data_IF_567980102793
#
_entry.id   IF_567980102793
#
_cell.length_a   1.000
_cell.length_b   1.000
_cell.length_c   1.000
_cell.angle_alpha   90.00
_cell.angle_beta   90.00
_cell.angle_gamma   90.00
#
_symmetry.space_group_name_H-M   'P 1'
#
loop_
_entity.id
_entity.type
_entity.pdbx_description
1 polymer ?
#
# COMPACT_ATOMS: atom_id res chain seq x y z
N UNK A 1 -34.50 -4.95 -45.30
CA UNK A 1 -33.99 -3.51 -45.14
C UNK A 1 -34.94 -2.89 -43.63
N UNK A 2 -36.38 -3.16 -44.07
CA UNK A 2 -36.76 -2.70 -42.67
C UNK A 2 -36.31 -3.31 -41.33
N UNK A 3 -36.25 -4.56 -41.21
CA UNK A 3 -35.95 -5.22 -40.26
C UNK A 3 -34.64 -4.99 -39.64
N UNK A 4 -33.69 -4.61 -40.68
CA UNK A 4 -32.30 -4.31 -40.19
C UNK A 4 -32.18 -3.05 -39.52
N UNK A 5 -32.53 -1.82 -40.09
CA UNK A 5 -33.00 -0.78 -39.44
C UNK A 5 -33.94 -0.88 -38.12
N UNK A 6 -34.24 -1.32 -37.82
CA UNK A 6 -35.03 -1.37 -36.81
C UNK A 6 -33.97 -2.24 -35.46
N UNK A 7 -33.31 -3.34 -35.48
CA UNK A 7 -32.18 -4.10 -35.14
C UNK A 7 -31.34 -2.92 -34.61
N UNK A 8 -31.01 -2.01 -35.32
CA UNK A 8 -29.59 -0.91 -35.56
C UNK A 8 -30.37 -0.13 -34.89
N UNK A 9 -31.42 0.71 -35.36
CA UNK A 9 -31.79 1.87 -34.29
C UNK A 9 -31.56 1.21 -32.51
N UNK A 10 -32.66 0.41 -32.28
CA UNK A 10 -32.55 -0.44 -31.32
C UNK A 10 -31.42 -0.43 -30.66
N UNK A 11 -30.45 -0.85 -31.46
CA UNK A 11 -28.93 -1.35 -30.59
C UNK A 11 -27.99 0.12 -30.55
N UNK A 12 -28.69 1.02 -31.39
CA UNK A 12 -27.86 2.59 -31.17
C UNK A 12 -28.68 2.97 -29.47
N UNK A 13 -29.58 2.83 -29.78
CA UNK A 13 -30.45 3.17 -28.63
C UNK A 13 -30.13 2.93 -27.41
N UNK A 14 -29.72 1.38 -27.25
CA UNK A 14 -29.34 0.67 -26.18
C UNK A 14 -28.28 1.15 -26.12
N UNK A 15 -27.21 1.07 -26.64
CA UNK A 15 -25.74 1.87 -26.56
C UNK A 15 -25.67 3.26 -26.20
N UNK A 16 -26.52 4.30 -26.50
CA UNK A 16 -26.41 5.57 -25.78
C UNK A 16 -27.07 5.03 -24.48
N UNK A 17 -28.32 4.93 -24.17
CA UNK A 17 -28.70 4.50 -22.59
C UNK A 17 -27.70 4.09 -22.17
N UNK A 18 -27.21 2.41 -22.03
CA UNK A 18 -25.87 1.78 -21.79
C UNK A 18 -24.97 2.88 -21.11
N UNK A 19 -24.39 3.67 -22.31
CA UNK A 19 -23.47 4.94 -21.87
C UNK A 19 -23.72 6.15 -20.98
N UNK A 20 -24.89 5.99 -21.15
CA UNK A 20 -25.67 7.33 -19.78
C UNK A 20 -25.83 6.78 -18.38
N UNK A 21 -26.04 5.27 -18.01
CA UNK A 21 -25.99 4.76 -17.21
C UNK A 21 -24.67 4.37 -16.65
N UNK A 22 -23.53 4.10 -17.57
CA UNK A 22 -22.16 4.23 -16.96
C UNK A 22 -21.59 5.24 -16.45
N UNK A 23 -22.10 6.53 -17.30
CA UNK A 23 -21.44 7.92 -16.72
C UNK A 23 -22.03 8.12 -15.19
N UNK A 24 -23.26 7.52 -15.04
CA UNK A 24 -24.14 7.86 -13.31
C UNK A 24 -23.27 6.31 -12.80
N UNK A 25 -22.72 5.17 -12.97
CA UNK A 25 -21.96 4.39 -11.82
C UNK A 25 -20.64 4.18 -12.11
N UNK A 26 -19.86 5.55 -11.64
CA UNK A 26 -18.66 5.18 -11.97
C UNK A 26 -17.74 4.04 -10.86
N UNK A 27 -16.85 2.89 -11.38
CA UNK A 27 -16.18 2.35 -10.44
C UNK A 27 -15.35 3.40 -9.06
N UNK A 28 -15.80 2.65 -8.06
CA UNK A 28 -15.78 3.15 -6.91
C UNK A 28 -14.37 3.29 -6.23
N UNK A 29 -13.26 3.94 -7.23
CA UNK A 29 -11.91 4.34 -7.15
C UNK A 29 -11.68 5.46 -7.34
N UNK A 30 -11.84 7.03 -7.68
CA UNK A 30 -11.35 8.12 -7.81
C UNK A 30 -9.99 8.43 -7.49
N UNK A 31 -9.20 7.25 -6.91
CA UNK A 31 -7.68 7.81 -6.88
C UNK A 31 -7.08 7.39 -8.23
N UNK A 32 -7.59 6.48 -9.29
CA UNK A 32 -7.06 5.71 -10.45
C UNK A 32 -7.60 6.92 -11.54
N UNK A 33 -8.93 7.29 -11.43
CA UNK A 33 -9.29 8.33 -12.22
C UNK A 33 -8.45 9.72 -11.97
N UNK A 34 -8.34 9.78 -10.75
CA UNK A 34 -7.07 10.82 -10.30
C UNK A 34 -6.03 11.09 -10.95
N UNK A 35 -5.01 9.74 -10.59
CA UNK A 35 -3.85 9.35 -11.26
C UNK A 35 -4.01 9.81 -12.74
N UNK A 36 -4.57 8.91 -13.67
CA UNK A 36 -4.94 9.09 -14.88
C UNK A 36 -5.14 10.37 -16.09
N UNK A 37 -5.64 11.14 -15.32
CA UNK A 37 -6.01 12.66 -15.42
C UNK A 37 -4.87 13.05 -15.36
N UNK A 38 -3.70 13.22 -14.18
CA UNK A 38 -3.04 14.30 -14.02
C UNK A 38 -1.67 13.79 -15.08
N UNK A 39 -1.27 12.29 -14.96
CA UNK A 39 -0.81 11.56 -15.84
C UNK A 39 -0.94 12.12 -17.58
N UNK A 40 -2.24 12.43 -17.93
CA UNK A 40 -1.89 12.77 -19.32
C UNK A 40 -2.04 14.11 -19.10
N UNK A 41 -2.20 15.42 -18.53
CA UNK A 41 -1.59 16.51 -18.56
C UNK A 41 -0.31 17.02 -18.77
N UNK A 42 0.53 16.36 -18.59
CA UNK A 42 2.08 15.83 -19.00
C UNK A 42 2.65 15.75 -19.98
N UNK A 43 3.11 16.43 -20.16
CA UNK A 43 3.97 16.87 -21.95
C UNK A 43 5.09 16.07 -21.51
N UNK A 44 5.92 16.05 -21.08
CA UNK A 44 6.91 15.38 -20.72
C UNK A 44 7.28 14.53 -19.15
N UNK A 45 7.78 13.72 -18.95
CA UNK A 45 8.16 13.00 -17.91
C UNK A 45 9.09 12.80 -17.65
N UNK A 46 10.03 12.96 -16.55
CA UNK A 46 11.35 12.74 -16.41
C UNK A 46 11.62 11.61 -15.15
N UNK A 47 10.84 11.52 -14.15
CA UNK A 47 10.54 10.64 -13.57
C UNK A 47 8.98 9.90 -13.53
N UNK A 48 9.11 8.79 -13.24
CA UNK A 48 7.84 8.03 -13.07
C UNK A 48 7.72 7.04 -12.06
N UNK A 49 7.36 7.25 -11.04
CA UNK A 49 6.87 6.67 -9.73
C UNK A 49 5.84 5.47 -10.25
N UNK A 50 5.88 4.31 -9.57
CA UNK A 50 4.51 3.39 -9.68
C UNK A 50 4.39 2.44 -8.54
N UNK A 51 3.12 2.33 -8.27
CA UNK A 51 3.21 1.43 -6.95
C UNK A 51 1.97 1.90 -6.06
N UNK A 52 1.48 1.18 -5.19
CA UNK A 52 0.26 1.22 -4.34
C UNK A 52 0.12 2.38 -3.44
N UNK A 53 -0.34 2.88 -2.64
CA UNK A 53 -0.78 3.73 -1.68
C UNK A 53 0.65 3.77 -0.52
N UNK A 54 1.25 2.80 -0.38
CA UNK A 54 2.75 3.24 -0.11
C UNK A 54 3.80 3.95 -1.22
N UNK A 55 3.26 3.93 -2.53
CA UNK A 55 4.04 4.73 -3.32
C UNK A 55 3.31 6.35 -3.14
N UNK A 56 2.11 6.48 -3.15
CA UNK A 56 2.08 7.70 -2.94
C UNK A 56 2.28 8.40 -1.45
N UNK A 57 2.09 7.67 -0.55
CA UNK A 57 2.65 7.91 0.35
C UNK A 57 4.20 8.59 0.95
N UNK A 58 4.66 7.84 0.21
CA UNK A 58 6.64 8.12 0.49
C UNK A 58 7.19 9.04 -0.72
N UNK A 59 6.41 8.65 -1.71
CA UNK A 59 7.04 10.00 -2.76
C UNK A 59 5.72 10.71 -3.52
N UNK A 60 5.25 11.34 -2.72
CA UNK A 60 4.08 13.03 -3.57
C UNK A 60 4.80 13.19 -4.46
N UNK A 61 3.98 13.05 -5.62
CA UNK A 61 4.47 13.69 -6.67
C UNK A 61 5.12 15.36 -7.09
N UNK A 62 4.38 16.53 -5.60
CA UNK A 62 4.59 17.45 -5.82
C UNK A 62 6.33 17.44 -5.06
N UNK A 63 6.19 17.10 -3.91
CA UNK A 63 7.67 17.23 -3.14
C UNK A 63 8.39 16.18 -3.83
N UNK A 64 8.32 15.57 -4.70
CA UNK A 64 9.64 14.87 -5.17
C UNK A 64 10.49 15.66 -6.15
N UNK A 65 8.94 16.59 -6.87
CA UNK A 65 9.20 17.77 -8.63
C UNK A 65 9.86 18.63 -7.69
N UNK A 66 9.56 18.75 -6.70
CA UNK A 66 10.28 20.01 -5.77
C UNK A 66 11.43 20.29 -5.23
N UNK A 67 11.59 18.78 -5.13
CA UNK A 67 13.24 18.74 -4.68
C UNK A 67 14.35 17.96 -5.35
N UNK A 68 13.78 17.53 -6.85
CA UNK A 68 14.21 17.52 -7.94
C UNK A 68 14.59 18.57 -9.01
N UNK A 69 13.59 19.10 -9.01
CA UNK A 69 13.56 19.99 -10.00
C UNK A 69 13.14 19.67 -11.45
N UNK A 70 12.45 18.53 -11.37
CA UNK A 70 11.62 17.37 -12.63
C UNK A 70 10.62 17.15 -12.71
N UNK A 71 10.36 16.87 -13.93
CA UNK A 71 8.63 16.25 -14.34
C UNK A 71 8.36 15.40 -13.51
N UNK A 72 7.45 15.00 -12.46
CA UNK A 72 7.47 13.80 -11.90
C UNK A 72 5.63 13.48 -12.27
N UNK A 73 5.84 11.89 -12.31
CA UNK A 73 4.43 11.48 -12.60
C UNK A 73 4.37 10.24 -11.72
N UNK A 74 2.84 10.59 -10.77
CA UNK A 74 3.15 9.84 -9.68
C UNK A 74 1.59 8.48 -10.67
N UNK A 75 2.20 6.98 -10.64
CA UNK A 75 1.37 6.74 -11.15
C UNK A 75 1.08 5.32 -10.15
N UNK A 76 0.61 5.71 -8.95
CA UNK A 76 0.11 4.71 -8.01
C UNK A 76 -1.45 5.21 -7.58
N UNK A 77 -2.02 4.22 -7.09
CA UNK A 77 -3.39 4.09 -6.86
C UNK A 77 -3.26 2.88 -5.36
N UNK A 78 -4.33 3.34 -4.59
CA UNK A 78 -4.89 2.24 -3.30
C UNK A 78 -4.99 1.10 -3.65
N UNK A 79 -3.88 0.20 -2.94
CA UNK A 79 -4.25 -1.41 -3.16
C UNK A 79 -4.30 -1.79 -4.86
N UNK A 80 -2.81 -0.68 -5.52
CA UNK A 80 -2.80 -1.09 -7.05
C UNK A 80 -1.80 -2.92 -6.90
N UNK A 81 -2.09 -3.61 -7.64
CA UNK A 81 -1.53 -4.61 -7.88
C UNK A 81 -0.20 -4.48 -8.97
N UNK A 82 0.22 -5.68 -9.40
CA UNK A 82 1.22 -5.26 -10.29
C UNK A 82 0.92 -5.59 -11.12
N UNK A 83 -0.21 -5.99 -12.05
CA UNK A 83 -0.54 -6.36 -13.15
C UNK A 83 -0.94 -4.78 -13.47
N UNK A 84 -1.99 -3.86 -12.77
CA UNK A 84 -1.93 -2.62 -12.73
C UNK A 84 -0.75 -2.09 -13.18
N UNK A 85 0.29 -2.22 -12.27
CA UNK A 85 1.48 -1.61 -12.26
C UNK A 85 2.02 -1.91 -13.73
N UNK A 86 2.20 -3.08 -13.79
CA UNK A 86 2.24 -2.97 -15.02
C UNK A 86 1.80 -2.55 -16.50
N UNK A 87 0.68 -2.25 -16.19
CA UNK A 87 -0.24 -1.87 -17.47
C UNK A 87 -0.09 -0.08 -17.08
N UNK A 88 0.54 0.35 -16.23
CA UNK A 88 1.06 1.98 -15.96
C UNK A 88 2.06 2.15 -16.24
N UNK A 89 3.01 1.21 -16.42
CA UNK A 89 4.33 0.80 -16.98
C UNK A 89 4.03 1.01 -18.93
N UNK A 90 3.16 -0.28 -19.28
CA UNK A 90 3.12 0.02 -20.66
C UNK A 90 2.87 0.93 -21.55
N UNK A 91 1.62 1.82 -20.49
CA UNK A 91 1.03 3.06 -21.11
C UNK A 91 2.38 4.69 -21.20
N UNK A 92 3.00 4.17 -20.07
CA UNK A 92 3.93 4.81 -19.78
C UNK A 92 5.13 5.23 -20.57
N UNK A 93 5.65 3.73 -20.97
CA UNK A 93 6.86 4.07 -22.19
C UNK A 93 6.48 3.92 -23.89
N UNK A 94 5.16 3.30 -23.87
CA UNK A 94 4.55 3.71 -25.25
C UNK A 94 4.90 5.41 -25.20
N UNK A 95 4.51 6.35 -24.44
CA UNK A 95 4.14 7.65 -24.65
C UNK A 95 4.96 8.61 -24.61
N UNK A 96 6.02 8.08 -23.24
CA UNK A 96 7.01 8.93 -22.89
C UNK A 96 8.15 8.11 -22.63
N UNK A 97 9.26 8.17 -22.78
CA UNK A 97 10.76 7.81 -22.48
C UNK A 97 11.53 8.55 -20.93
N UNK A 98 10.56 8.23 -19.84
CA UNK A 98 10.85 8.68 -18.76
C UNK A 98 12.85 8.19 -18.03
N UNK A 99 13.62 9.12 -17.41
CA UNK A 99 15.08 8.48 -16.98
C UNK A 99 15.09 7.25 -16.43
N UNK A 100 14.06 7.75 -15.49
CA UNK A 100 13.85 7.06 -14.30
C UNK A 100 12.72 6.62 -13.79
N UNK A 101 12.41 4.96 -13.81
CA UNK A 101 10.99 4.66 -13.27
C UNK A 101 11.35 3.97 -11.79
N UNK A 102 10.55 4.37 -10.62
CA UNK A 102 10.66 3.81 -9.26
C UNK A 102 9.57 3.14 -9.07
N UNK A 103 9.69 1.71 -9.15
CA UNK A 103 8.59 0.93 -8.72
C UNK A 103 8.93 0.76 -7.25
N UNK A 104 7.38 1.13 -6.99
CA UNK A 104 7.70 0.82 -5.17
C UNK A 104 7.04 -0.34 -5.04
N UNK A 105 8.07 -1.37 -4.46
CA UNK A 105 7.88 -2.96 -3.94
C UNK A 105 7.07 -2.98 -2.48
N UNK A 106 6.13 -3.59 -3.05
CA UNK A 106 5.33 -3.86 -1.40
C UNK A 106 5.55 -5.85 -1.54
N UNK A 107 6.32 -6.14 -0.52
CA UNK A 107 6.41 -7.74 -0.10
C UNK A 107 5.22 -8.22 -0.04
N UNK A 108 3.72 -7.96 0.54
CA UNK A 108 2.66 -8.13 1.01
C UNK A 108 1.67 -8.13 -0.25
N UNK A 109 1.95 -7.24 -1.36
CA UNK A 109 1.48 -7.43 -2.63
C UNK A 109 1.75 -8.55 -3.27
N UNK A 110 3.08 -8.93 -3.15
CA UNK A 110 3.12 -10.56 -3.97
C UNK A 110 2.87 -11.68 -3.48
N UNK A 111 2.00 -11.64 -2.36
CA UNK A 111 1.45 -12.97 -1.40
C UNK A 111 0.52 -12.99 -2.02
N UNK A 112 -0.64 -11.83 -2.27
CA UNK A 112 -2.15 -11.65 -1.89
C UNK A 112 -2.40 -12.27 -3.64
N UNK A 113 -3.95 -12.21 -3.54
CA UNK A 113 -4.69 -12.33 -4.85
C UNK A 113 -4.80 -10.79 -5.11
N UNK A 114 -5.20 -10.37 -6.45
CA UNK A 114 -4.96 -9.35 -6.53
C UNK A 114 -6.86 -8.56 -6.38
N UNK A 115 -6.68 -7.14 -6.25
CA UNK A 115 -7.67 -6.73 -5.71
C UNK A 115 -8.70 -6.31 -6.63
N UNK A 116 -9.79 -7.49 -7.36
CA UNK A 116 -10.51 -7.65 -8.64
C UNK A 116 -11.11 -6.32 -8.84
N UNK A 117 -11.79 -5.34 -7.74
CA UNK A 117 -12.33 -4.30 -7.89
C UNK A 117 -11.98 -3.20 -7.91
N UNK A 118 -10.20 -2.96 -7.82
CA UNK A 118 -9.99 -1.94 -7.99
C UNK A 118 -8.82 -1.85 -9.25
N UNK A 119 -8.68 -3.67 -9.63
CA UNK A 119 -8.06 -3.38 -11.16
C UNK A 119 -9.27 -2.74 -11.90
N UNK A 120 -10.48 -3.49 -11.83
CA UNK A 120 -11.20 -2.93 -12.35
C UNK A 120 -11.33 -1.45 -13.31
N UNK A 121 -11.61 -0.86 -11.81
CA UNK A 121 -12.02 0.88 -11.79
C UNK A 121 -10.31 1.61 -12.32
N UNK A 122 -9.38 0.72 -11.85
CA UNK A 122 -8.41 1.29 -12.81
C UNK A 122 -8.36 1.29 -14.31
N UNK A 123 -8.44 0.27 -14.84
CA UNK A 123 -8.54 0.41 -16.11
C UNK A 123 -9.55 1.03 -16.94
N UNK A 124 -10.57 1.04 -15.70
CA UNK A 124 -11.93 1.76 -16.42
C UNK A 124 -12.01 3.17 -16.40
N UNK A 125 -10.88 3.97 -15.56
CA UNK A 125 -10.13 5.09 -15.38
C UNK A 125 -9.20 5.20 -16.40
N UNK A 126 -8.18 4.26 -16.78
CA UNK A 126 -7.61 4.39 -18.29
C UNK A 126 -8.54 4.72 -19.52
N UNK A 127 -9.23 3.53 -19.76
CA UNK A 127 -10.55 3.71 -20.47
C UNK A 127 -10.96 4.89 -21.05
N UNK A 128 -11.54 5.76 -20.05
CA UNK A 128 -11.82 7.35 -19.91
C UNK A 128 -11.26 8.17 -20.18
N UNK A 129 -10.04 8.16 -19.72
CA UNK A 129 -9.07 9.30 -19.77
C UNK A 129 -8.28 9.14 -21.33
N UNK A 130 -8.21 8.57 -21.58
CA UNK A 130 -7.50 7.98 -22.74
C UNK A 130 -7.74 8.60 -24.10
N UNK A 131 -6.93 8.59 -25.40
CA UNK A 131 -7.34 9.61 -26.33
C UNK A 131 -7.93 8.65 -27.48
N UNK A 132 -8.91 9.18 -28.38
CA UNK A 132 -10.11 8.29 -29.36
C UNK A 132 -8.94 7.52 -30.09
N UNK A 133 -8.05 7.52 -30.18
CA UNK A 133 -7.08 6.83 -30.51
C UNK A 133 -6.88 5.22 -30.01
N UNK A 134 -6.49 5.32 -28.70
CA UNK A 134 -6.44 4.10 -28.09
C UNK A 134 -7.23 3.46 -27.55
N UNK A 135 -8.33 4.03 -26.78
CA UNK A 135 -9.75 3.29 -26.78
C UNK A 135 -9.85 2.08 -27.01
N UNK A 136 -9.85 1.92 -28.45
CA UNK A 136 -9.92 0.84 -28.98
C UNK A 136 -9.12 0.04 -28.19
N UNK A 137 -7.89 -0.26 -28.05
CA UNK A 137 -6.65 -1.21 -27.35
C UNK A 137 -7.18 -1.31 -25.70
N UNK A 138 -7.38 -0.07 -25.29
CA UNK A 138 -7.42 -0.44 -23.87
C UNK A 138 -9.01 -1.01 -23.56
N UNK A 139 -9.49 -0.68 -24.32
CA UNK A 139 -11.69 -1.80 -24.33
C UNK A 139 -10.90 -2.94 -24.48
N UNK A 140 -10.38 -3.73 -25.30
CA UNK A 140 -9.84 -5.03 -25.54
C UNK A 140 -9.14 -5.25 -24.53
N UNK A 141 -7.99 -4.30 -23.70
CA UNK A 141 -7.23 -4.92 -22.82
C UNK A 141 -8.32 -5.22 -21.39
N UNK A 142 -9.10 -4.27 -20.76
CA UNK A 142 -10.11 -3.94 -20.03
C UNK A 142 -11.52 -5.44 -20.36
N UNK A 143 -11.77 -5.81 -21.88
CA UNK A 143 -12.71 -6.90 -22.13
C UNK A 143 -11.64 -8.25 -21.94
N UNK A 144 -10.53 -8.40 -21.73
CA UNK A 144 -9.56 -9.22 -22.03
C UNK A 144 -8.81 -9.56 -20.80
N UNK A 145 -9.11 -8.91 -19.73
CA UNK A 145 -7.80 -8.76 -18.50
C UNK A 145 -8.50 -10.16 -17.88
N UNK A 146 -7.49 -10.76 -17.13
CA UNK A 146 -7.79 -12.25 -16.80
C UNK A 146 -8.79 -12.53 -15.39
N UNK A 147 -9.12 -11.37 -14.63
CA UNK A 147 -10.00 -11.01 -13.65
C UNK A 147 -11.24 -10.44 -14.06
N UNK A 148 -11.64 -10.16 -15.11
CA UNK A 148 -12.64 -9.50 -15.63
C UNK A 148 -13.52 -10.76 -16.39
N UNK A 149 -13.19 -11.83 -16.70
CA UNK A 149 -13.88 -13.52 -17.38
C UNK A 149 -14.08 -14.33 -16.70
N UNK A 150 -14.60 -13.99 -15.30
CA UNK A 150 -15.53 -14.90 -14.86
C UNK A 150 -16.55 -14.45 -14.75
N UNK A 151 -17.51 -14.87 -16.01
CA UNK A 151 -19.02 -14.70 -16.27
C UNK A 151 -19.44 -13.45 -15.42
N UNK A 152 -20.20 -13.13 -14.46
CA UNK A 152 -21.10 -12.21 -14.18
C UNK A 152 -20.10 -10.81 -13.96
N UNK A 153 -18.95 -11.24 -13.76
CA UNK A 153 -18.37 -9.49 -13.38
C UNK A 153 -17.76 -8.92 -14.82
N UNK A 154 -17.96 -9.68 -15.97
CA UNK A 154 -17.35 -9.15 -17.10
C UNK A 154 -19.17 -8.28 -17.98
N UNK A 155 -20.37 -9.07 -17.66
CA UNK A 155 -21.49 -8.34 -17.73
C UNK A 155 -21.47 -7.22 -16.22
N UNK A 156 -20.93 -7.11 -15.47
CA UNK A 156 -20.84 -6.30 -14.66
C UNK A 156 -20.27 -4.79 -15.07
N UNK A 157 -19.25 -5.18 -15.54
CA UNK A 157 -18.13 -4.00 -16.54
C UNK A 157 -18.80 -3.58 -17.39
N UNK A 158 -19.55 -4.28 -18.46
CA UNK A 158 -20.20 -3.70 -19.66
C UNK A 158 -21.57 -3.17 -19.37
N UNK A 159 -22.35 -3.59 -18.57
CA UNK A 159 -23.43 -3.09 -17.70
C UNK A 159 -23.69 -2.58 -16.33
N UNK A 160 -22.23 -2.01 -15.70
CA UNK A 160 -22.62 -1.94 -14.50
C UNK A 160 -23.54 -1.23 -13.98
N UNK A 161 -24.91 -0.92 -14.07
CA UNK A 161 -26.15 -0.95 -13.93
C UNK A 161 -26.60 -2.11 -13.01
N UNK A 162 -26.47 -3.88 -13.52
CA UNK A 162 -26.45 -4.44 -13.23
C UNK A 162 -25.81 -5.05 -11.88
N UNK A 163 -24.60 -4.15 -11.42
CA UNK A 163 -24.28 -4.85 -10.15
C UNK A 163 -24.98 -4.54 -9.02
N UNK A 164 -26.50 -3.81 -9.16
CA UNK A 164 -27.51 -3.56 -7.80
C UNK A 164 -26.26 -2.04 -6.90
N UNK A 165 -25.51 -1.54 -7.58
CA UNK A 165 -24.75 -0.08 -7.11
C UNK A 165 -25.36 0.82 -7.19
N UNK A 166 -27.00 1.30 -7.02
CA UNK A 166 -27.46 2.41 -7.90
C UNK A 166 -27.09 2.91 -6.32
N UNK A 167 -27.03 4.51 -6.98
CA UNK A 167 -26.83 5.60 -5.90
C UNK A 167 -28.15 5.71 -4.70
N UNK A 168 -27.39 5.68 -3.72
CA UNK A 168 -28.86 5.97 -2.50
C UNK A 168 -29.31 7.39 -2.75
N UNK A 169 -28.12 8.64 -2.88
CA UNK A 169 -28.74 9.58 -3.48
C UNK A 169 -28.61 10.47 -4.61
N UNK A 170 -29.71 10.33 -5.60
CA UNK A 170 -29.52 10.75 -6.77
C UNK A 170 -29.00 12.21 -7.24
N UNK A 171 -29.88 12.86 -6.68
CA UNK A 171 -29.35 14.33 -6.29
C UNK A 171 -28.09 15.07 -5.86
N UNK A 172 -27.49 14.18 -5.19
CA UNK A 172 -26.13 14.56 -4.82
C UNK A 172 -24.73 13.86 -5.69
N UNK A 173 -25.37 12.35 -6.47
CA UNK A 173 -24.51 11.94 -7.43
C UNK A 173 -24.22 12.91 -8.44
N UNK A 174 -25.93 13.36 -9.54
CA UNK A 174 -25.79 14.22 -10.50
C UNK A 174 -25.04 15.46 -9.85
N UNK A 175 -25.26 15.95 -8.90
CA UNK A 175 -24.24 17.32 -8.50
C UNK A 175 -22.60 17.20 -8.67
N UNK A 176 -22.58 16.18 -8.32
CA UNK A 176 -21.33 15.70 -8.15
C UNK A 176 -20.21 15.29 -9.72
N UNK A 177 -21.25 14.55 -10.37
CA UNK A 177 -21.44 14.33 -12.25
C UNK A 177 -21.24 15.99 -13.02
N UNK A 178 -22.18 16.37 -12.67
CA UNK A 178 -21.91 17.88 -13.29
C UNK A 178 -20.99 18.80 -12.55
N UNK A 179 -20.75 18.94 -11.29
CA UNK A 179 -19.67 19.56 -10.68
C UNK A 179 -18.40 18.92 -11.80
N UNK A 180 -18.15 18.03 -11.80
CA UNK A 180 -17.03 17.04 -12.35
C UNK A 180 -17.02 17.50 -13.66
N UNK A 181 -18.42 17.57 -14.87
CA UNK A 181 -18.18 18.40 -15.88
C UNK A 181 -17.90 19.48 -15.76
N UNK A 182 -18.24 20.20 -15.29
CA UNK A 182 -17.63 21.86 -14.62
C UNK A 182 -16.65 22.12 -15.02
N UNK A 183 -15.77 21.52 -13.87
CA UNK A 183 -14.15 21.45 -13.72
C UNK A 183 -13.77 20.94 -14.62
N UNK A 184 -13.87 20.14 -15.76
CA UNK A 184 -13.38 19.62 -17.04
C UNK A 184 -13.11 20.90 -17.63
N UNK A 185 -14.06 21.71 -17.77
CA UNK A 185 -13.98 23.09 -18.42
C UNK A 185 -12.51 24.40 -18.10
N UNK A 186 -12.04 24.47 -19.36
CA UNK A 186 -10.50 25.06 -19.62
C UNK A 186 -10.56 26.34 -18.68
N UNK A 187 -11.17 26.88 -17.76
CA UNK A 187 -11.47 27.97 -16.68
C UNK A 187 -10.81 27.68 -15.48
N UNK A 188 -11.34 26.34 -14.94
CA UNK A 188 -11.41 25.74 -14.02
C UNK A 188 -9.65 24.64 -13.77
N UNK A 189 -8.93 25.32 -14.48
CA UNK A 189 -7.66 24.11 -14.28
C UNK A 189 -6.74 24.71 -13.26
N UNK A 190 -7.01 24.19 -12.01
CA UNK A 190 -6.02 25.02 -10.69
C UNK A 190 -6.48 23.87 -9.39
N UNK A 191 -7.22 22.55 -9.44
CA UNK A 191 -6.94 21.62 -8.46
C UNK A 191 -6.54 20.40 -8.95
N UNK A 192 -5.10 20.33 -9.15
CA UNK A 192 -4.89 19.01 -8.69
C UNK A 192 -5.42 18.81 -7.39
N UNK A 193 -5.40 16.96 -7.45
CA UNK A 193 -5.78 16.61 -5.88
C UNK A 193 -4.92 16.80 -5.26
N UNK A 194 -4.35 17.96 -4.19
CA UNK A 194 -3.81 17.77 -3.23
C UNK A 194 -4.60 16.47 -2.46
N UNK A 195 -4.28 15.73 -1.88
CA UNK A 195 -4.73 15.25 -1.27
C UNK A 195 -4.50 16.09 0.34
N UNK A 196 -5.53 15.91 1.08
CA UNK A 196 -5.28 16.79 2.14
C UNK A 196 -3.98 16.53 3.20
N UNK A 197 -3.09 17.04 3.83
CA UNK A 197 -1.48 16.60 4.24
C UNK A 197 -2.45 15.68 5.59
N UNK A 198 -1.73 14.49 5.22
CA UNK A 198 -2.14 13.47 6.46
C UNK A 198 -1.11 13.86 7.41
N UNK A 199 -0.96 14.68 8.23
CA UNK A 199 -0.33 14.87 9.43
C UNK A 199 -0.61 13.75 11.17
N UNK A 200 -1.55 12.47 10.32
CA UNK A 200 -1.81 11.56 11.33
C UNK A 200 -0.42 11.30 11.92
N UNK A 201 -0.29 10.45 13.36
CA UNK A 201 1.13 9.73 13.59
C UNK A 201 0.71 8.53 14.07
N UNK A 202 1.20 7.68 13.97
CA UNK A 202 1.36 6.54 14.58
C UNK A 202 1.17 6.31 15.97
N UNK A 203 0.18 5.65 16.78
CA UNK A 203 0.37 5.50 18.07
C UNK A 203 0.79 3.60 18.62
N UNK A 204 2.03 3.40 18.58
CA UNK A 204 2.02 2.07 18.64
C UNK A 204 1.88 1.15 20.25
N UNK A 205 1.24 2.10 21.32
CA UNK A 205 0.54 1.13 22.03
C UNK A 205 -0.97 1.18 21.65
N UNK A 206 -1.50 1.15 20.25
CA UNK A 206 -2.84 0.91 20.01
C UNK A 206 -2.82 -0.06 19.05
N UNK A 207 -1.74 -0.86 18.41
CA UNK A 207 -1.30 -1.66 17.71
C UNK A 207 -0.86 -2.74 18.04
N UNK A 208 -2.15 -3.55 18.03
CA UNK A 208 -1.90 -5.40 18.60
C UNK A 208 -1.21 -5.62 17.48
N UNK A 209 -1.69 -7.32 17.62
CA UNK A 209 -1.19 -8.33 16.57
C UNK A 209 -1.03 -7.39 15.23
N UNK A 210 0.01 -7.84 14.65
CA UNK A 210 0.35 -7.25 13.11
C UNK A 210 -0.09 -8.40 12.72
N UNK A 211 -0.91 -8.85 11.35
CA UNK A 211 -1.16 -9.35 11.02
C UNK A 211 -0.34 -9.50 9.25
N UNK A 212 0.70 -10.01 9.07
CA UNK A 212 1.32 -10.74 8.08
C UNK A 212 0.75 -11.67 6.78
N UNK A 213 0.70 -11.52 5.98
CA UNK A 213 0.09 -12.20 4.86
C UNK A 213 0.71 -13.38 4.84
N UNK A 214 1.83 -13.41 4.41
CA UNK A 214 2.68 -14.83 5.04
C UNK A 214 4.14 -15.08 5.98
N UNK A 215 3.81 -15.58 6.54
CA UNK A 215 5.55 -16.12 7.43
C UNK A 215 6.29 -16.55 6.39
N UNK A 216 6.15 -17.22 5.71
CA UNK A 216 7.27 -17.93 4.57
C UNK A 216 7.58 -17.31 3.97
N UNK A 217 9.11 -17.55 3.64
CA UNK A 217 10.05 -16.61 2.59
C UNK A 217 9.50 -17.19 1.41
N UNK A 218 9.23 -16.32 0.26
CA UNK A 218 9.32 -16.69 -1.49
C UNK A 218 7.78 -17.22 -1.41
N UNK A 219 6.82 -17.10 -0.69
CA UNK A 219 5.37 -17.50 -1.11
C UNK A 219 4.63 -16.38 -2.23
N UNK A 220 5.18 -16.33 -2.91
CA UNK A 220 5.01 -15.18 -3.99
C UNK A 220 4.08 -16.30 -4.94
N UNK A 221 3.01 -15.22 -5.68
CA UNK A 221 2.39 -15.19 -6.56
C UNK A 221 2.94 -16.13 -7.60
N UNK A 222 3.28 -17.14 -8.48
CA UNK A 222 3.87 -17.55 -9.88
C UNK A 222 3.44 -16.04 -11.06
N UNK A 223 2.28 -15.71 -10.75
CA UNK A 223 1.34 -14.25 -11.68
C UNK A 223 2.36 -13.39 -11.40
N UNK A 224 2.70 -12.77 -10.14
CA UNK A 224 3.17 -11.59 -9.79
C UNK A 224 4.70 -11.68 -10.24
N UNK A 225 5.73 -12.76 -10.20
CA UNK A 225 6.57 -13.11 -10.15
C UNK A 225 6.88 -12.83 -11.96
N UNK A 226 6.19 -13.35 -12.78
CA UNK A 226 5.79 -13.49 -13.97
C UNK A 226 5.20 -11.93 -14.82
N UNK A 227 5.34 -10.91 -13.72
CA UNK A 227 4.41 -9.36 -14.14
C UNK A 227 5.46 -8.44 -13.44
N UNK A 228 6.34 -8.93 -12.40
CA UNK A 228 7.66 -7.84 -11.84
C UNK A 228 8.41 -8.26 -13.47
N UNK A 229 8.80 -9.62 -13.65
CA UNK A 229 10.30 -10.07 -14.75
C UNK A 229 9.32 -9.36 -16.02
N UNK A 230 8.10 -9.50 -15.99
CA UNK A 230 7.80 -8.83 -17.72
C UNK A 230 8.26 -6.70 -17.47
N UNK A 231 7.85 -6.20 -16.30
CA UNK A 231 8.25 -5.19 -16.48
C UNK A 231 9.53 -4.77 -15.98
N UNK A 232 10.37 -5.62 -15.56
CA UNK A 232 11.87 -5.50 -15.80
C UNK A 232 12.62 -5.47 -17.15
N UNK A 233 12.24 -6.78 -17.50
CA UNK A 233 12.50 -6.57 -19.33
C UNK A 233 11.99 -5.67 -20.05
N UNK A 234 10.40 -4.84 -20.06
CA UNK A 234 10.54 -3.90 -20.84
C UNK A 234 11.56 -2.46 -20.58
N UNK A 235 11.44 -2.23 -19.02
CA UNK A 235 12.24 -1.36 -19.22
C UNK A 235 13.77 -1.46 -19.49
N UNK A 236 14.27 -2.61 -19.50
CA UNK A 236 15.60 -3.18 -20.22
C UNK A 236 15.62 -2.83 -21.72
N UNK A 237 14.54 -3.35 -22.30
CA UNK A 237 14.34 -3.16 -23.85
C UNK A 237 14.10 -1.51 -24.44
N UNK A 238 13.84 -1.30 -23.39
CA UNK A 238 13.47 0.48 -23.65
C UNK A 238 14.90 1.52 -23.01
N UNK A 239 16.03 0.76 -22.68
CA UNK A 239 16.99 1.66 -22.59
C UNK A 239 16.58 2.72 -21.28
N UNK A 240 15.15 2.43 -19.90
CA UNK A 240 14.96 3.18 -19.11
C UNK A 240 15.29 2.59 -17.58
N UNK A 241 15.49 3.20 -17.22
CA UNK A 241 16.49 2.94 -16.12
C UNK A 241 15.27 2.99 -15.07
N UNK A 242 15.39 1.34 -14.18
CA UNK A 242 13.89 1.11 -13.69
C UNK A 242 14.34 0.67 -12.10
N UNK A 243 14.26 1.67 -11.08
CA UNK A 243 14.42 1.20 -9.86
C UNK A 243 13.59 0.38 -9.03
N UNK A 244 13.89 -0.45 -8.38
CA UNK A 244 12.80 -1.31 -7.30
C UNK A 244 13.19 -0.47 -6.10
N UNK A 245 12.34 -0.20 -5.20
CA UNK A 245 12.52 -0.04 -3.86
C UNK A 245 11.53 -0.44 -3.05
N UNK A 246 11.51 -0.22 -1.52
CA UNK A 246 11.02 -0.96 -0.72
C UNK A 246 10.94 0.76 -0.07
N UNK A 247 9.47 1.14 0.38
CA UNK A 247 9.66 2.84 1.08
C UNK A 247 10.23 2.69 2.15
N UNK A 248 10.74 3.28 3.30
CA UNK A 248 10.57 3.23 4.46
C UNK A 248 9.23 3.12 5.34
N UNK A 249 9.56 2.03 6.47
CA UNK A 249 8.30 1.23 6.96
C UNK A 249 8.42 1.65 7.89
N UNK A 250 7.90 1.59 9.63
CA UNK A 250 8.13 1.29 10.85
C UNK A 250 8.72 0.20 11.10
N UNK A 251 9.87 0.26 11.83
CA UNK A 251 10.57 -1.06 12.11
C UNK A 251 9.53 -2.14 12.82
N UNK A 252 8.93 -1.83 13.30
CA UNK A 252 7.80 -2.97 13.44
C UNK A 252 7.05 -3.76 12.49
N UNK A 253 6.77 -3.04 11.30
CA UNK A 253 6.71 -4.19 9.85
C UNK A 253 7.35 -4.60 9.56
N UNK A 254 8.62 -4.08 9.45
CA UNK A 254 9.80 -5.09 9.01
C UNK A 254 10.07 -5.95 10.11
N UNK A 255 10.40 -6.30 11.58
CA UNK A 255 10.65 -7.36 12.12
C UNK A 255 9.32 -7.96 12.19
N UNK A 256 8.23 -8.00 12.37
CA UNK A 256 6.91 -8.71 12.44
C UNK A 256 6.72 -9.71 11.05
N UNK A 257 7.56 -9.34 10.02
CA UNK A 257 7.70 -10.49 9.38
C UNK A 257 9.04 -10.88 8.83
N UNK A 258 8.98 -12.62 9.55
CA UNK A 258 10.46 -13.23 9.66
C UNK A 258 11.24 -13.34 8.51
N UNK A 259 10.28 -13.61 7.50
CA UNK A 259 11.15 -14.06 6.11
C UNK A 259 11.51 -12.50 5.48
N UNK A 260 11.13 -11.10 5.65
CA UNK A 260 11.24 -10.14 5.36
C UNK A 260 12.66 -9.88 4.33
N UNK A 261 13.83 -10.15 5.06
CA UNK A 261 15.33 -10.03 4.33
C UNK A 261 15.95 -11.19 3.24
N UNK A 262 14.71 -12.59 3.76
CA UNK A 262 15.06 -13.73 2.50
C UNK A 262 14.75 -12.92 1.12
N UNK A 263 13.50 -12.36 1.29
CA UNK A 263 12.41 -11.83 0.19
C UNK A 263 13.22 -11.10 -0.50
N UNK A 264 14.11 -9.79 0.34
CA UNK A 264 14.95 -8.66 -0.11
C UNK A 264 16.25 -9.30 -0.79
N UNK A 265 16.66 -10.62 -0.06
CA UNK A 265 17.94 -10.81 -1.29
C UNK A 265 17.09 -11.42 -2.14
N UNK A 266 15.96 -12.40 -2.34
CA UNK A 266 15.43 -12.67 -3.35
C UNK A 266 15.14 -11.30 -4.58
N UNK A 267 14.83 -11.06 -4.39
CA UNK A 267 14.47 -9.43 -5.11
C UNK A 267 15.55 -8.68 -5.36
N UNK A 268 16.20 -8.49 -5.03
CA UNK A 268 17.91 -7.95 -5.06
C UNK A 268 18.40 -8.23 -6.29
N UNK A 269 18.84 -10.02 -6.24
CA UNK A 269 19.18 -10.69 -7.04
C UNK A 269 18.27 -11.01 -8.74
N UNK A 270 16.57 -11.20 -8.26
CA UNK A 270 15.73 -11.03 -9.57
C UNK A 270 16.21 -9.25 -10.60
N UNK A 271 16.14 -7.91 -9.75
CA UNK A 271 16.57 -7.21 -10.08
C UNK A 271 17.51 -7.25 -11.21
N UNK A 272 19.24 -7.62 -10.12
CA UNK A 272 20.30 -7.73 -11.15
C UNK A 272 20.51 -8.47 -12.27
N UNK A 273 19.60 -9.38 -12.29
CA UNK A 273 19.45 -10.10 -13.84
C UNK A 273 19.27 -9.43 -15.24
N UNK A 274 18.14 -8.59 -15.11
CA UNK A 274 17.48 -7.82 -15.88
C UNK A 274 18.27 -6.23 -15.92
N UNK A 275 19.82 -6.08 -15.16
CA UNK A 275 20.42 -5.17 -14.98
C UNK A 275 19.79 -3.94 -14.71
N UNK A 276 18.74 -3.89 -13.57
CA UNK A 276 17.73 -3.33 -12.69
C UNK A 276 18.95 -3.18 -11.08
N UNK A 277 18.26 -2.37 -10.17
CA UNK A 277 18.76 -2.56 -9.58
C UNK A 277 17.43 -2.38 -7.77
N UNK A 278 17.77 -2.83 -6.83
CA UNK A 278 16.62 -3.27 -5.60
C UNK A 278 17.71 -2.07 -4.57
N UNK A 279 16.83 -1.36 -4.04
CA UNK A 279 16.61 -0.49 -2.93
C UNK A 279 16.22 -0.45 -1.64
N UNK A 280 16.63 -0.81 -0.53
CA UNK A 280 15.31 -1.25 0.38
C UNK A 280 15.74 0.19 1.26
N UNK A 281 15.01 0.89 1.49
CA UNK A 281 14.93 2.34 2.22
C UNK A 281 14.59 1.96 3.87
N UNK A 282 14.53 1.05 4.35
CA UNK A 282 14.13 0.45 5.86
C UNK A 282 16.12 0.31 5.70
N UNK A 283 16.51 -0.23 5.34
CA UNK A 283 18.05 -0.24 5.78
C UNK A 283 19.13 0.96 5.11
N UNK A 284 18.08 2.38 4.79
CA UNK A 284 19.00 3.45 4.85
C UNK A 284 19.62 4.00 5.87
N UNK A 285 20.88 4.21 5.95
CA UNK A 285 21.77 4.85 6.88
C UNK A 285 21.09 6.25 7.06
N UNK A 286 21.27 6.54 8.22
CA UNK A 286 20.62 8.05 8.86
C UNK A 286 21.29 9.32 7.94
N UNK A 287 22.36 9.31 7.49
CA UNK A 287 22.83 10.39 6.55
C UNK A 287 22.14 10.16 4.73
N UNK A 288 21.61 9.58 4.44
CA UNK A 288 21.11 9.02 3.07
C UNK A 288 19.15 9.58 3.81
N UNK A 289 19.13 8.65 4.67
CA UNK A 289 17.16 9.17 5.58
C UNK A 289 16.96 8.85 6.76
N UNK A 290 16.90 9.61 7.71
CA UNK A 290 16.78 9.09 9.10
C UNK A 290 15.40 8.68 9.08
N UNK A 291 14.96 7.64 9.28
CA UNK A 291 13.38 7.17 9.60
C UNK A 291 13.04 7.79 10.99
N UNK A 292 12.17 8.65 11.31
CA UNK A 292 11.99 9.65 12.75
C UNK A 292 10.25 8.86 12.90
N UNK A 293 10.68 7.60 13.56
CA UNK A 293 9.49 6.90 14.16
C UNK A 293 9.11 7.54 15.63
N UNK A 294 8.06 8.02 15.50
CA UNK A 294 6.56 7.42 15.17
C UNK A 294 6.48 8.96 14.15
N UNK A 295 7.10 9.72 14.49
CA UNK A 295 6.80 11.11 13.49
C UNK A 295 6.28 11.01 11.91
N UNK A 296 7.20 10.05 11.29
CA UNK A 296 7.02 10.13 9.54
C UNK A 296 5.93 8.79 9.28
N UNK A 297 5.41 8.44 10.55
CA UNK A 297 4.43 7.67 9.75
C UNK A 297 3.00 7.57 10.39
N UNK A 298 2.22 7.45 10.25
CA UNK A 298 0.31 7.67 10.09
C UNK A 298 -0.30 6.26 10.54
N UNK A 299 0.09 5.15 10.27
CA UNK A 299 0.34 3.62 10.88
C UNK A 299 1.73 2.93 10.44
N UNK A 300 1.62 1.49 10.71
CA UNK A 300 3.18 0.78 10.85
C UNK A 300 3.59 0.47 9.31
N UNK A 301 2.52 1.05 8.43
CA UNK A 301 3.33 0.72 6.59
C UNK A 301 3.48 2.02 6.35
N UNK A 302 2.61 3.05 6.66
CA UNK A 302 2.84 4.21 5.44
C UNK A 302 2.96 5.44 6.18
N UNK A 303 3.74 6.34 5.20
CA UNK A 303 4.57 7.69 5.96
C UNK A 303 3.25 8.53 5.40
N UNK A 304 3.15 9.62 6.96
CA UNK A 304 2.31 10.88 6.63
C UNK A 304 3.02 12.04 5.92
N UNK A 305 2.29 12.98 6.08
CA UNK A 305 2.98 13.89 4.82
C UNK A 305 4.09 14.58 5.84
N UNK A 306 4.88 14.78 6.86
CA UNK A 306 6.20 15.35 7.34
C UNK A 306 6.68 13.57 6.47
N UNK A 307 6.99 13.01 6.80
CA UNK A 307 7.52 11.54 6.20
C UNK A 307 7.62 11.21 4.64
N UNK A 308 6.51 11.76 4.00
CA UNK A 308 6.67 11.59 2.67
C UNK A 308 7.63 12.92 2.14
N UNK A 309 7.64 14.38 2.38
CA UNK A 309 8.49 14.83 2.42
C UNK A 309 10.22 14.82 2.56
N UNK A 310 10.08 14.30 3.40
CA UNK A 310 11.64 13.91 4.08
C UNK A 310 11.57 12.73 2.98
N UNK A 311 11.54 12.13 3.18
CA UNK A 311 11.92 10.72 1.87
C UNK A 311 11.80 11.66 0.84
N UNK A 312 10.98 12.62 0.02
CA UNK A 312 11.30 12.86 -0.96
C UNK A 312 12.57 13.50 -1.96
N UNK A 313 12.78 14.23 -0.23
CA UNK A 313 14.45 15.00 -0.17
C UNK A 313 15.24 14.21 -0.27
N UNK A 314 15.37 12.41 0.39
CA UNK A 314 16.17 12.04 0.50
C UNK A 314 16.58 11.31 -1.01
N UNK A 315 15.36 10.67 -1.20
CA UNK A 315 14.99 10.10 -2.81
C UNK A 315 15.89 11.09 -3.87
N UNK A 316 15.54 12.48 -3.94
CA UNK A 316 16.38 13.63 -4.92
C UNK A 316 17.70 13.62 -4.47
N UNK A 317 18.52 13.44 -3.20
CA UNK A 317 19.37 13.09 -3.16
C UNK A 317 20.26 11.91 -3.79
N UNK A 318 19.51 10.87 -3.52
CA UNK A 318 20.11 9.32 -4.13
C UNK A 318 19.82 9.15 -5.65
N UNK A 319 19.13 9.89 -6.17
CA UNK A 319 18.85 10.22 -7.75
C UNK A 319 19.99 10.81 -8.06
N UNK A 320 20.70 12.21 -7.19
CA UNK A 320 21.36 13.24 -8.07
C UNK A 320 22.98 12.34 -7.88
N UNK A 321 23.07 11.18 -6.71
CA UNK A 321 24.39 10.45 -6.50
C UNK A 321 24.49 9.62 -7.65
N UNK A 322 23.56 9.07 -7.71
CA UNK A 322 23.24 7.62 -9.10
C UNK A 322 23.70 8.27 -10.48
N UNK A 323 23.32 9.84 -10.37
CA UNK A 323 23.70 10.39 -11.85
C UNK A 323 24.89 10.88 -12.21
N UNK A 324 25.41 10.84 -10.93
CA UNK A 324 26.67 10.93 -10.72
C UNK A 324 28.19 10.19 -10.69
N UNK A 325 27.14 9.05 -10.96
CA UNK A 325 28.27 7.63 -10.70
C UNK A 325 28.39 6.77 -9.49
N UNK A 326 28.36 7.84 -8.15
CA UNK A 326 28.65 7.64 -7.19
C UNK A 326 28.48 5.99 -6.00
N UNK A 327 29.07 5.69 -5.55
CA UNK A 327 28.57 3.82 -4.93
C UNK A 327 27.60 4.69 -4.19
N UNK A 328 26.25 4.22 -4.35
CA UNK A 328 25.47 4.58 -3.03
C UNK A 328 25.19 3.12 -2.02
N UNK A 329 25.46 2.32 -2.57
CA UNK A 329 25.40 0.81 -1.81
C UNK A 329 25.78 0.89 0.08
N UNK A 330 26.85 2.00 -0.17
CA UNK A 330 27.61 2.13 1.09
C UNK A 330 26.64 3.09 1.88
N UNK A 331 25.52 3.55 1.48
CA UNK A 331 24.58 4.56 2.12
C UNK A 331 23.33 3.35 3.06
N UNK A 332 23.58 2.44 2.87
CA UNK A 332 22.50 1.13 2.92
C UNK A 332 23.52 0.03 4.39
N UNK A 333 22.69 -0.12 5.45
CA UNK A 333 23.07 -1.59 6.18
C UNK A 333 22.94 -2.78 5.24
N UNK A 334 23.35 -3.53 5.76
CA UNK A 334 22.94 -4.65 5.71
C UNK A 334 21.94 -5.41 6.63
N UNK A 335 21.28 -6.34 6.00
CA UNK A 335 20.69 -6.81 7.08
C UNK A 335 20.73 -7.56 8.30
N UNK A 336 21.99 -8.14 8.51
CA UNK A 336 22.47 -8.52 10.08
C UNK A 336 22.79 -6.80 10.76
N UNK A 337 23.22 -5.88 10.29
CA UNK A 337 23.83 -4.44 11.16
C UNK A 337 22.38 -4.20 11.53
N UNK A 338 21.08 -4.25 10.12
CA UNK A 338 19.74 -3.58 10.83
C UNK A 338 19.39 -4.83 12.17
N UNK A 339 19.25 -5.73 11.80
CA UNK A 339 18.57 -6.33 13.28
C UNK A 339 19.22 -6.30 14.06
N UNK A 340 20.73 -6.48 14.51
CA UNK A 340 21.40 -5.72 15.28
C UNK A 340 21.12 -4.94 16.29
N UNK A 341 20.64 -3.61 15.38
CA UNK A 341 20.19 -2.36 15.60
C UNK A 341 18.90 -2.03 16.31
N UNK A 342 18.13 -3.61 15.76
CA UNK A 342 16.63 -3.41 16.82
C UNK A 342 17.04 -4.45 17.97
N UNK A 343 17.60 -3.77 19.15
CA UNK A 343 17.74 -4.08 20.49
C UNK A 343 16.68 -4.06 21.42
N UNK A 344 15.81 -3.74 21.15
CA UNK A 344 14.33 -2.88 21.82
C UNK A 344 13.56 -3.65 21.01
N UNK A 345 12.38 -3.48 22.55
CA UNK A 345 10.67 -4.08 22.26
C UNK A 345 10.55 -3.32 20.73
N UNK A 346 9.29 -3.18 20.01
CA UNK A 346 8.86 -2.43 19.11
C UNK A 346 7.84 -2.31 19.41
N UNK A 347 7.10 -3.35 19.67
CA UNK A 347 5.59 -3.80 20.13
C UNK A 347 5.45 -5.02 21.19
N UNK A 348 4.16 -4.74 21.82
CA UNK A 348 3.76 -6.28 22.28
C UNK A 348 2.30 -6.37 21.93
N UNK A 349 1.67 -7.17 21.85
CA UNK A 349 0.43 -7.68 21.27
C UNK A 349 -0.04 -8.60 22.63
N UNK A 350 -1.48 -9.22 23.01
CA UNK A 350 -1.94 -9.77 23.73
C UNK A 350 -3.03 -10.38 22.98
N UNK A 351 -3.67 -11.60 22.70
CA UNK A 351 -4.57 -12.29 22.44
C UNK A 351 -5.38 -12.96 23.66
N UNK A 352 -6.06 -12.67 23.96
CA UNK A 352 -7.31 -13.92 24.79
C UNK A 352 -8.20 -14.73 24.30
N UNK A 353 -8.26 -15.48 25.17
CA UNK A 353 -8.94 -16.79 24.25
C UNK A 353 -9.97 -17.39 25.35
N UNK A 354 -11.15 -17.31 25.64
CA UNK A 354 -12.36 -17.75 26.64
C UNK A 354 -12.78 -19.03 26.47
N UNK A 355 -12.18 -19.94 27.34
CA UNK A 355 -12.58 -20.55 27.92
C UNK A 355 -13.99 -21.07 29.45
N UNK A 356 -14.70 -22.05 29.31
CA UNK A 356 -16.07 -22.36 30.47
C UNK A 356 -15.58 -21.99 31.75
N UNK A 357 -13.73 -21.94 32.53
CA UNK A 357 -13.62 -21.74 33.26
C UNK A 357 -12.65 -20.66 33.91
N UNK A 358 -11.99 -20.02 32.69
CA UNK A 358 -10.55 -19.32 32.51
C UNK A 358 -10.65 -18.60 31.33
N UNK A 359 -9.62 -17.78 31.20
CA UNK A 359 -9.66 -16.66 29.94
C UNK A 359 -7.69 -16.87 29.75
N UNK A 360 -7.68 -17.80 28.78
CA UNK A 360 -6.47 -18.35 28.57
C UNK A 360 -5.75 -16.58 27.53
N UNK A 361 -4.54 -16.28 27.85
CA UNK A 361 -3.71 -14.99 27.58
C UNK A 361 -2.45 -15.26 27.00
N UNK A 362 -2.72 -14.69 25.52
CA UNK A 362 -1.20 -15.15 24.63
C UNK A 362 -0.41 -13.55 24.48
N UNK A 363 0.28 -13.86 24.95
CA UNK A 363 1.29 -12.37 24.39
C UNK A 363 2.26 -13.00 23.78
N UNK A 364 2.94 -12.05 22.62
CA UNK A 364 4.15 -12.09 22.55
C UNK A 364 4.89 -10.27 22.07
N UNK A 365 5.65 -10.39 21.63
CA UNK A 365 6.49 -9.13 20.89
C UNK A 365 6.99 -9.08 19.68
N UNK A 366 7.45 -8.14 19.24
CA UNK A 366 8.28 -7.53 18.20
C UNK A 366 9.45 -7.04 18.57
N UNK A 367 10.87 -7.67 18.15
CA UNK A 367 12.11 -6.98 18.45
C UNK A 367 12.91 -8.15 17.44
N UNK A 368 14.00 -7.38 17.46
CA UNK A 368 15.34 -7.74 17.02
C UNK A 368 15.95 -9.07 17.46
N UNK A 369 16.40 -10.21 16.79
CA UNK A 369 17.04 -11.53 17.01
C UNK A 369 17.77 -11.65 18.66
N UNK A 370 18.27 -10.79 18.99
CA UNK A 370 19.18 -10.45 20.50
C UNK A 370 18.27 -10.34 21.36
N UNK A 371 17.43 -10.05 21.35
CA UNK A 371 16.46 -9.60 22.24
C UNK A 371 15.43 -10.58 22.71
N UNK A 372 15.52 -10.77 24.46
CA UNK A 372 14.70 -11.51 24.99
C UNK A 372 13.68 -10.95 25.47
N UNK A 373 12.24 -11.55 25.48
CA UNK A 373 11.40 -11.00 25.90
C UNK A 373 10.97 -11.25 27.31
N UNK A 374 10.54 -10.91 28.21
CA UNK A 374 9.61 -11.26 29.63
C UNK A 374 8.58 -10.21 29.70
N UNK A 375 7.51 -11.23 30.20
CA UNK A 375 6.05 -10.09 30.23
C UNK A 375 5.33 -10.57 31.74
N UNK A 376 4.61 -9.72 31.99
CA UNK A 376 3.89 -9.28 33.37
C UNK A 376 2.49 -8.85 32.87
N UNK A 377 1.17 -9.92 33.59
CA UNK A 377 0.08 -9.43 32.99
C UNK A 377 -0.63 -8.81 33.97
N UNK A 378 -1.70 -8.28 33.90
CA UNK A 378 -2.53 -7.31 34.81
C UNK A 378 -4.03 -7.46 34.58
N UNK A 379 -5.12 -7.70 35.33
CA UNK A 379 -6.60 -7.71 35.02
C UNK A 379 -6.93 -6.73 35.94
N UNK A 380 -8.38 -6.20 35.20
CA UNK A 380 -9.19 -5.27 35.65
C UNK A 380 -10.61 -6.43 35.49
N UNK A 381 -11.23 -6.53 36.55
CA UNK A 381 -12.58 -7.10 36.62
C UNK A 381 -13.29 -6.57 36.36
N UNK A 382 -14.51 -6.85 36.44
CA UNK A 382 -16.01 -6.05 35.74
C UNK A 382 -16.33 -5.59 37.55
N UNK A 383 -17.23 -4.43 37.15
CA UNK A 383 -16.83 -3.46 38.22
C UNK A 383 -15.65 -3.08 38.96
N UNK A 384 -14.22 -3.21 38.81
CA UNK A 384 -13.27 -2.27 39.28
C UNK A 384 -12.65 -1.48 38.48
N UNK A 385 -12.51 -0.17 38.81
CA UNK A 385 -11.97 0.88 38.83
C UNK A 385 -10.59 0.50 38.13
N UNK A 386 -9.41 -0.33 38.85
CA UNK A 386 -7.76 0.08 38.47
C UNK A 386 -7.64 -1.51 38.58
N UNK A 387 -6.07 -1.62 37.68
CA UNK A 387 -5.63 -3.02 37.23
C UNK A 387 -4.98 -3.55 38.74
N UNK A 388 -4.98 -4.65 38.72
CA UNK A 388 -4.22 -5.97 39.79
C UNK A 388 -3.32 -6.24 38.72
N UNK A 389 -2.17 -6.97 39.06
CA UNK A 389 -0.83 -7.90 38.55
C UNK A 389 -1.61 -8.85 38.99
N UNK A 390 -1.36 -9.81 38.49
CA UNK A 390 -1.86 -11.42 38.80
C UNK A 390 -0.94 -12.25 38.20
N UNK A 391 0.06 -11.84 37.58
CA UNK A 391 1.65 -12.86 37.23
C UNK A 391 2.56 -11.43 37.04
N UNK A 392 3.70 -11.87 37.85
CA UNK A 392 4.72 -11.10 37.60
C UNK A 392 5.78 -11.63 36.40
N UNK A 393 6.66 -10.70 36.14
CA UNK A 393 7.39 -10.73 34.96
C UNK A 393 8.09 -12.02 34.84
N UNK A 394 8.12 -12.48 33.64
CA UNK A 394 8.71 -14.26 33.40
C UNK A 394 8.61 -13.78 31.65
N UNK A 395 9.83 -15.11 31.45
CA UNK A 395 10.08 -15.04 29.57
C UNK A 395 8.77 -16.15 29.44
N UNK A 396 7.77 -16.68 30.20
CA UNK A 396 6.57 -17.20 29.60
C UNK A 396 5.23 -16.34 28.73
N UNK A 397 5.42 -16.36 28.04
CA UNK A 397 4.38 -15.41 27.07
C UNK A 397 2.76 -16.10 26.89
N UNK A 398 2.73 -16.76 27.81
CA UNK A 398 1.18 -16.72 28.69
C UNK A 398 1.30 -16.90 29.65
N UNK A 399 -0.19 -17.01 30.27
CA UNK A 399 -0.80 -17.06 31.08
C UNK A 399 -2.46 -17.33 31.63
N UNK A 400 -2.70 -18.30 32.27
CA UNK A 400 -4.12 -18.25 32.73
C UNK A 400 -4.99 -17.55 33.69
N UNK A 401 -5.96 -16.75 33.54
CA UNK A 401 -7.13 -15.89 34.45
C UNK A 401 -7.95 -17.01 34.94
N UNK A 402 -8.25 -17.48 35.94
CA UNK A 402 -9.54 -18.03 36.83
C UNK A 402 -10.69 -16.70 36.79
N UNK A 403 -11.67 -16.61 35.88
CA UNK A 403 -12.75 -15.47 35.65
C UNK A 403 -13.68 -16.30 36.53
N UNK A 404 -14.22 -15.11 37.36
CA UNK A 404 -15.62 -15.70 38.66
C UNK A 404 -16.70 -15.31 38.20
N UNK A 405 -16.65 -14.35 37.78
CA UNK A 405 -17.67 -13.28 37.38
C UNK A 405 -18.34 -13.49 35.61
N UNK A 406 -19.47 -13.45 35.07
CA UNK A 406 -19.67 -12.87 34.18
C UNK A 406 -19.32 -11.23 33.62
N UNK A 407 -18.81 -10.84 32.36
CA UNK A 407 -18.75 -9.59 32.39
C UNK A 407 -17.77 -9.25 31.23
N UNK A 408 -17.25 -7.74 31.55
CA UNK A 408 -16.25 -7.60 30.32
C UNK A 408 -14.94 -7.40 31.26
N UNK A 409 -13.99 -8.07 31.11
CA UNK A 409 -12.70 -8.16 31.41
C UNK A 409 -11.78 -7.34 30.83
N UNK A 410 -11.03 -6.80 31.44
CA UNK A 410 -9.63 -5.59 31.06
C UNK A 410 -8.17 -5.97 31.51
N UNK A 411 -7.81 -6.22 30.17
CA UNK A 411 -6.51 -7.13 30.70
C UNK A 411 -5.21 -6.33 29.73
N UNK A 412 -4.17 -6.28 30.43
CA UNK A 412 -2.71 -5.46 30.31
C UNK A 412 -1.98 -6.13 30.04
N UNK A 413 -1.01 -6.57 29.14
CA UNK A 413 0.24 -6.97 29.45
C UNK A 413 1.35 -5.95 29.55
N UNK A 414 2.41 -5.88 30.19
CA UNK A 414 3.44 -5.04 30.14
C UNK A 414 4.62 -6.29 29.46
N UNK A 415 5.84 -5.98 28.62
CA UNK A 415 7.02 -6.47 28.57
C UNK A 415 8.10 -5.40 28.40
N UNK A 416 9.17 -6.09 28.56
CA UNK A 416 10.58 -5.47 28.77
C UNK A 416 11.33 -6.88 28.53
N UNK A 417 12.96 -6.13 28.24
CA UNK A 417 13.91 -6.70 28.05
C UNK A 417 14.31 -7.76 29.09
N UNK A 418 14.44 -8.99 29.15
CA UNK A 418 14.80 -9.50 30.03
C UNK A 418 16.57 -8.96 31.20
N UNK A 419 15.99 -8.59 32.10
CA UNK A 419 16.93 -8.18 33.01
C UNK A 419 17.03 -6.22 32.71
N UNK A 420 16.32 -6.01 32.42
CA UNK A 420 15.70 -4.43 32.39
C UNK A 420 15.52 -3.53 33.86
N UNK A 421 15.88 -2.33 33.50
CA UNK A 421 15.64 -2.27 35.31
C UNK A 421 14.29 -1.33 34.77
N UNK A 422 13.80 -0.87 33.82
CA UNK A 422 12.69 -0.25 33.19
C UNK A 422 11.40 -0.99 34.27
N UNK A 423 10.14 -0.58 34.51
CA UNK A 423 9.40 -1.07 34.74
C UNK A 423 8.21 -2.01 33.52
N UNK A 424 8.19 -1.25 32.38
CA UNK A 424 7.69 -1.74 31.28
C UNK A 424 8.80 -0.78 30.10
N UNK A 425 9.13 -1.38 28.87
CA UNK A 425 8.95 -0.93 27.56
C UNK A 425 7.96 -0.92 26.79
N UNK A 426 7.36 -1.37 26.58
CA UNK A 426 5.87 -1.79 26.02
C UNK A 426 4.83 -2.15 26.81
N UNK A 427 3.78 -1.66 26.58
CA UNK A 427 2.41 -2.24 26.99
C UNK A 427 1.28 -2.11 26.32
N UNK A 428 0.62 -3.23 26.50
CA UNK A 428 -1.08 -3.30 25.24
C UNK A 428 -2.21 -3.81 26.11
N UNK A 429 -3.41 -3.55 25.92
CA UNK A 429 -4.41 -3.47 26.80
C UNK A 429 -5.61 -3.99 25.55
N UNK A 430 -6.25 -4.83 26.19
CA UNK A 430 -7.68 -5.57 25.71
C UNK A 430 -8.95 -5.59 26.38
N UNK A 431 -9.83 -5.99 25.68
CA UNK A 431 -11.33 -6.38 26.35
C UNK A 431 -12.13 -7.62 25.75
N UNK A 432 -12.18 -8.45 26.73
CA UNK A 432 -12.80 -9.33 26.10
C UNK A 432 -14.08 -9.91 27.15
N UNK A 433 -15.11 -10.49 27.12
CA UNK A 433 -16.52 -10.51 27.51
C UNK A 433 -16.27 -12.71 28.27
N UNK A 434 -16.87 -12.31 29.10
CA UNK A 434 -16.46 -13.94 29.74
C UNK A 434 -18.34 -14.15 30.23
#
# INVERSE_FOLDING_TARGET
>A
LKYIAKIAAFTAIFLIINLILCGFMPPDNGSSLGMWRSYHQKQSIDIAIIGSSLASCALPEEELAAATGETVALMATNAQSLDMSQIALETLLREHSPRYVILVMDLTNMTGKPYAKAQKAFLYAELQTDSWKDKPADLLRYMTSRDNFTGADSLNALFPWQSGSWPTDWPATIQQKWNAVLNRLPHRRGAAHAQPEDTTVINFDTVGMVNTWSQNAHDFSAQHIEELTSMLQLCQENGTRLLLISAPKTTLDVVSYEAYFDDYAYFKQLAAQYGASYYDFNLAKPELFENKEPDYHKDFTHMNAAGGHAFSLSMAKFLAMLDAGQNVESLFETPSEYLVAVNYITNVYLTPEVHPDKILLLAGSYHGPSVQAEYEFWVKAPGESEYSRFSAYSTRSWTEYAAAEHGTYQFRVNARIVGSSADFERYYECSVDF
#
